data_IF_661907393095
#
_entry.id   IF_661907393095
#
_cell.length_a   1.000
_cell.length_b   1.000
_cell.length_c   1.000
_cell.angle_alpha   90.00
_cell.angle_beta   90.00
_cell.angle_gamma   90.00
#
_symmetry.space_group_name_H-M   'P 1'
#
loop_
_entity.id
_entity.type
_entity.pdbx_description
1 polymer ?
#
# COMPACT_ATOMS: atom_id res chain seq x y z
N UNK A 1 -10.20 4.21 -8.96
CA UNK A 1 -9.03 3.53 -9.53
C UNK A 1 -8.26 3.89 -8.26
N UNK A 2 -7.45 2.88 -8.01
CA UNK A 2 -6.43 2.36 -6.82
C UNK A 2 -4.74 2.75 -6.78
N UNK A 3 -4.49 3.42 -5.74
CA UNK A 3 -2.70 3.80 -5.82
C UNK A 3 -2.59 2.55 -4.73
N UNK A 4 -1.34 2.06 -4.97
CA UNK A 4 -0.82 1.14 -4.07
C UNK A 4 0.84 1.26 -3.48
N UNK A 5 1.35 1.64 -2.29
CA UNK A 5 2.63 1.79 -2.23
C UNK A 5 2.81 1.37 -0.41
N UNK A 6 4.20 0.85 -0.43
CA UNK A 6 4.26 0.41 0.82
C UNK A 6 5.54 1.51 1.84
N UNK A 7 5.05 1.52 3.04
CA UNK A 7 5.63 2.39 3.78
C UNK A 7 7.08 1.57 4.04
N UNK A 8 8.10 1.67 3.85
CA UNK A 8 9.51 0.91 3.96
C UNK A 8 9.88 0.94 5.57
N UNK A 9 10.80 0.29 6.34
CA UNK A 9 11.07 -0.35 7.54
C UNK A 9 10.24 0.80 8.53
N UNK A 10 9.54 0.64 9.46
CA UNK A 10 9.09 1.31 10.53
C UNK A 10 9.93 1.13 11.70
N UNK A 11 10.83 2.10 12.64
CA UNK A 11 11.47 1.97 13.25
C UNK A 11 11.30 2.61 15.08
N UNK A 12 11.20 2.06 15.93
CA UNK A 12 11.22 0.64 16.50
C UNK A 12 10.19 -0.40 15.90
N UNK A 13 10.59 -1.53 15.92
CA UNK A 13 9.61 -2.99 15.38
C UNK A 13 8.31 -2.87 16.45
N UNK A 14 7.01 -3.14 15.70
CA UNK A 14 6.47 -3.34 16.99
C UNK A 14 6.48 -4.47 17.55
N UNK A 15 5.27 -4.74 18.83
CA UNK A 15 5.93 -5.64 19.85
C UNK A 15 5.13 -7.40 19.20
N UNK A 16 4.39 -7.34 17.41
CA UNK A 16 4.04 -8.20 17.20
C UNK A 16 5.45 -8.72 16.07
N UNK A 17 6.24 -8.13 16.15
CA UNK A 17 7.14 -8.28 14.96
C UNK A 17 6.66 -7.84 13.58
N UNK A 18 6.00 -6.45 13.46
CA UNK A 18 5.43 -5.95 12.32
C UNK A 18 6.55 -4.83 11.65
N UNK A 19 6.95 -5.03 10.76
CA UNK A 19 7.86 -3.25 10.37
C UNK A 19 7.61 -2.90 9.22
N UNK A 20 6.74 -3.15 8.37
CA UNK A 20 5.54 -2.83 6.94
C UNK A 20 4.57 -2.48 6.98
N UNK A 21 4.16 -1.59 6.65
CA UNK A 21 3.20 -1.01 6.16
C UNK A 21 2.88 -1.19 4.46
N UNK A 22 1.31 -1.67 4.19
CA UNK A 22 1.17 -1.42 3.03
C UNK A 22 -0.13 -0.63 2.85
N UNK A 23 -0.15 0.75 2.39
CA UNK A 23 -1.30 1.92 1.65
C UNK A 23 -1.91 1.56 0.31
N UNK A 24 -3.27 1.45 0.59
CA UNK A 24 -3.91 1.27 -0.77
C UNK A 24 -5.00 2.98 -0.64
N UNK A 25 -4.98 3.49 -1.31
CA UNK A 25 -5.72 4.59 -1.74
C UNK A 25 -6.43 5.00 -2.94
N UNK A 26 -7.74 4.98 -2.57
CA UNK A 26 -8.75 5.00 -3.56
C UNK A 26 -8.42 6.88 -4.04
N UNK A 27 -7.93 7.01 -5.22
CA UNK A 27 -8.25 8.46 -5.91
C UNK A 27 -9.09 9.47 -6.32
N UNK A 28 -10.65 8.78 -6.26
CA UNK A 28 -11.80 9.16 -6.61
C UNK A 28 -12.11 10.41 -5.19
N UNK A 29 -12.04 8.63 -4.06
CA UNK A 29 -12.96 9.35 -2.67
C UNK A 29 -11.91 9.88 -1.67
N UNK A 30 -10.36 9.50 -2.22
CA UNK A 30 -9.63 9.23 -0.69
C UNK A 30 -9.69 8.59 0.08
N UNK A 31 -10.15 7.25 -0.27
CA UNK A 31 -10.39 6.54 1.02
C UNK A 31 -9.08 5.46 0.89
N UNK A 32 -8.74 5.47 2.37
CA UNK A 32 -7.08 4.72 2.83
C UNK A 32 -7.59 3.45 3.02
N UNK A 33 -7.22 2.04 2.67
CA UNK A 33 -7.03 1.19 3.28
C UNK A 33 -5.07 0.85 3.94
N UNK A 34 -4.81 0.26 5.32
CA UNK A 34 -3.95 -0.01 5.40
C UNK A 34 -3.50 -0.99 5.95
N UNK A 35 -2.84 -2.26 6.00
CA UNK A 35 -2.14 -2.80 6.53
C UNK A 35 -0.55 -2.96 7.15
N UNK A 36 -0.37 -3.36 8.23
CA UNK A 36 0.71 -3.77 8.89
C UNK A 36 1.14 -5.18 8.56
N UNK A 37 2.69 -5.23 8.93
CA UNK A 37 3.34 -6.56 8.36
C UNK A 37 5.02 -6.65 8.93
N UNK A 38 5.53 -8.23 9.09
CA UNK A 38 6.46 -8.24 9.65
C UNK A 38 7.53 -8.48 8.35
N UNK A 39 6.96 -9.23 7.29
CA UNK A 39 7.63 -8.92 6.10
C UNK A 39 6.82 -8.72 4.78
N UNK A 40 7.63 -8.14 4.06
CA UNK A 40 7.25 -8.13 2.80
C UNK A 40 6.98 -9.06 1.72
N UNK A 41 6.45 -10.48 1.80
CA UNK A 41 6.35 -11.91 1.08
C UNK A 41 5.24 -11.22 0.05
N UNK A 42 5.73 -11.47 -1.18
CA UNK A 42 4.76 -11.41 -2.62
C UNK A 42 3.10 -11.72 -2.44
N UNK A 43 3.26 -12.83 -1.76
CA UNK A 43 1.87 -13.67 -1.11
C UNK A 43 0.89 -12.56 -0.59
N UNK A 44 1.34 -11.34 0.46
CA UNK A 44 1.00 -10.70 1.22
C UNK A 44 0.52 -9.43 0.60
N UNK A 45 0.70 -8.79 -0.49
CA UNK A 45 0.13 -7.99 -1.47
C UNK A 45 -1.00 -8.55 -2.28
N UNK A 46 -0.58 -9.74 -2.77
CA UNK A 46 -1.49 -10.22 -3.22
C UNK A 46 -3.03 -10.53 -2.36
N UNK A 47 -2.89 -11.37 -1.35
CA UNK A 47 -3.78 -11.54 -0.40
C UNK A 47 -4.69 -10.30 -0.01
N UNK A 48 -3.98 -9.21 0.16
CA UNK A 48 -3.96 -7.72 0.32
C UNK A 48 -5.09 -7.01 -0.80
N UNK A 49 -4.61 -7.23 -1.77
CA UNK A 49 -5.57 -6.71 -2.61
C UNK A 49 -6.63 -7.20 -3.25
N UNK A 50 -7.13 -9.02 -2.88
CA UNK A 50 -7.97 -9.57 -2.97
C UNK A 50 -9.06 -9.47 -1.79
N UNK A 51 -8.40 -9.42 -0.39
CA UNK A 51 -8.87 -9.20 0.68
C UNK A 51 -9.87 -8.24 0.37
N UNK A 52 -8.66 -7.05 1.20
CA UNK A 52 -8.95 -5.50 1.47
C UNK A 52 -9.50 -4.92 0.40
N UNK A 53 -9.22 -5.23 -1.11
CA UNK A 53 -9.99 -4.11 -2.26
C UNK A 53 -11.48 -5.02 -2.91
N UNK A 54 -10.56 -5.64 -3.74
CA UNK A 54 -11.56 -7.21 -4.52
C UNK A 54 -12.51 -6.92 -3.83
N UNK A 55 -12.43 -7.95 -2.81
CA UNK A 55 -13.82 -8.75 -2.01
C UNK A 55 -14.67 -7.82 -1.31
N UNK A 56 -13.99 -6.34 -0.22
CA UNK A 56 -14.59 -5.57 0.21
C UNK A 56 -15.61 -4.78 -0.55
N UNK A 57 -14.83 -3.61 -1.59
CA UNK A 57 -15.10 -2.89 -2.74
C UNK A 57 -15.54 -3.03 -4.32
N UNK A 58 -15.11 -4.40 -4.25
CA UNK A 58 -15.23 -4.79 -5.67
C UNK A 58 -14.33 -4.85 -6.42
N UNK A 59 -14.02 -5.39 -7.90
CA UNK A 59 -13.04 -5.07 -8.97
C UNK A 59 -12.49 -3.84 -9.51
N UNK A 60 -11.42 -3.44 -9.10
CA UNK A 60 -11.15 -1.91 -9.05
C UNK A 60 -10.47 -1.66 -11.03
N UNK A 61 -11.27 -1.15 -11.39
CA UNK A 61 -10.72 -0.88 -12.95
C UNK A 61 -9.29 -0.35 -13.25
N UNK A 62 -8.70 -0.44 -12.50
CA UNK A 62 -6.80 0.09 -12.45
C UNK A 62 -6.38 0.35 -11.28
N UNK A 63 -4.97 -0.45 -10.98
CA UNK A 63 -4.34 -0.73 -10.28
C UNK A 63 -3.24 0.48 -10.46
N UNK A 64 -2.56 1.15 -9.47
CA UNK A 64 -1.34 1.63 -9.93
C UNK A 64 0.05 1.31 -8.54
N UNK A 65 0.60 0.78 -8.98
CA UNK A 65 1.66 0.78 -7.92
C UNK A 65 3.18 1.14 -8.49
N UNK A 66 4.23 1.62 -7.10
CA UNK A 66 5.14 2.43 -7.08
C UNK A 66 6.44 1.26 -8.38
N UNK A 67 6.97 1.70 -8.56
CA UNK A 67 7.85 0.67 -9.14
C UNK A 67 9.30 0.59 -8.77
N UNK A 68 9.31 0.93 -6.91
CA UNK A 68 9.80 0.49 -5.85
C UNK A 68 10.34 -0.70 -5.90
N UNK A 69 11.30 -1.29 -5.56
CA UNK A 69 12.11 -3.03 -5.74
C UNK A 69 11.43 -3.47 -4.73
N UNK A 70 10.73 -2.87 -3.87
CA UNK A 70 9.45 -3.92 -2.84
C UNK A 70 8.67 -4.48 -3.76
N UNK A 71 7.77 -4.16 -4.87
CA UNK A 71 6.66 -4.59 -5.23
C UNK A 71 7.44 -5.61 -6.60
N UNK A 72 7.83 -6.93 -6.12
CA UNK A 72 7.12 -7.69 -7.47
C UNK A 72 5.99 -7.92 -8.30
N UNK A 73 6.49 -6.96 -9.27
CA UNK A 73 5.49 -6.55 -10.49
C UNK A 73 4.88 -8.04 -10.79
N UNK A 74 5.42 -9.39 -11.20
CA UNK A 74 5.16 -10.11 -11.85
C UNK A 74 3.65 -10.63 -11.18
N UNK A 75 3.63 -10.82 -10.08
CA UNK A 75 2.55 -11.24 -8.86
C UNK A 75 1.52 -10.29 -9.21
N UNK A 76 1.58 -9.19 -8.76
CA UNK A 76 0.58 -8.09 -9.17
C UNK A 76 0.13 -8.02 -10.55
N UNK A 77 0.38 -8.07 -11.57
CA UNK A 77 0.34 -8.48 -12.90
C UNK A 77 0.09 -9.31 -13.08
N UNK A 78 0.03 -10.03 -12.82
CA UNK A 78 -0.77 -11.40 -13.23
C UNK A 78 -1.80 -11.57 -12.17
N UNK A 79 -2.58 -11.12 -11.10
CA UNK A 79 -3.28 -11.13 -10.01
C UNK A 79 -4.12 -10.21 -11.03
N UNK A 80 -3.84 -8.71 -11.92
CA UNK A 80 -4.63 -7.93 -12.51
C UNK A 80 -5.04 -8.35 -13.46
N UNK A 81 -4.39 -9.19 -14.44
CA UNK A 81 -4.55 -9.94 -15.84
C UNK A 81 -5.88 -11.02 -15.46
N UNK A 82 -5.66 -11.83 -14.00
CA UNK A 82 -6.38 -12.95 -13.92
C UNK A 82 -8.12 -11.96 -13.41
N UNK A 83 -8.31 -10.62 -12.87
CA UNK A 83 -9.17 -10.25 -12.91
C UNK A 83 -9.75 -9.49 -13.69
N UNK A 84 -9.20 -8.92 -14.55
CA UNK A 84 -9.09 -7.98 -16.13
C UNK A 84 -9.02 -6.42 -15.26
N UNK A 85 -8.13 -6.09 -14.42
CA UNK A 85 -7.55 -4.90 -14.39
C UNK A 85 -6.86 -4.31 -14.85
N UNK A 86 -7.01 -2.96 -15.44
CA UNK A 86 -5.65 -2.23 -15.94
C UNK A 86 -4.61 -1.95 -14.86
N UNK A 87 -3.19 -2.98 -14.81
CA UNK A 87 -2.48 -2.55 -14.43
C UNK A 87 -1.15 -1.65 -14.67
N UNK A 88 -0.76 -0.57 -13.65
CA UNK A 88 -0.05 0.51 -14.18
C UNK A 88 1.02 0.43 -13.52
N UNK A 89 2.33 0.90 -13.46
CA UNK A 89 3.29 1.01 -12.72
C UNK A 89 3.50 2.27 -12.80
N UNK A 90 3.91 3.49 -11.44
CA UNK A 90 3.83 4.40 -11.35
C UNK A 90 5.12 4.94 -11.88
N UNK A 91 6.12 5.77 -12.67
CA UNK A 91 7.33 6.45 -13.38
C UNK A 91 7.75 6.94 -12.01
N UNK A 92 8.79 6.94 -11.89
CA UNK A 92 9.99 7.78 -10.80
C UNK A 92 9.28 9.34 -11.32
N UNK A 93 8.94 9.64 -12.62
CA UNK A 93 8.81 11.06 -12.83
C UNK A 93 6.50 11.44 -12.78
N UNK A 94 6.19 10.88 -12.20
CA UNK A 94 4.85 11.29 -13.01
C UNK A 94 4.34 11.83 -10.84
N UNK A 95 5.06 13.11 -10.27
CA UNK A 95 4.79 13.34 -8.75
C UNK A 95 3.18 13.63 -8.41
N UNK A 96 2.35 14.09 -9.27
CA UNK A 96 0.91 14.40 -9.17
C UNK A 96 0.21 13.13 -8.74
N UNK A 97 0.33 12.04 -9.23
CA UNK A 97 -0.41 10.61 -9.34
C UNK A 97 0.33 9.93 -7.59
N UNK A 98 1.93 9.82 -7.46
CA UNK A 98 2.22 9.90 -6.08
C UNK A 98 2.30 10.60 -5.56
N UNK A 99 1.61 11.69 -5.47
CA UNK A 99 1.62 12.68 -4.07
C UNK A 99 0.39 12.58 -3.60
N UNK A 100 -0.39 12.01 -4.18
CA UNK A 100 -2.04 11.52 -3.15
C UNK A 100 -1.30 10.27 -1.97
N UNK A 101 -1.00 9.19 -2.81
CA UNK A 101 -0.64 8.55 -2.22
C UNK A 101 0.79 9.06 -0.90
N UNK A 102 1.55 9.21 -1.13
CA UNK A 102 2.87 9.77 -0.88
C UNK A 102 2.26 10.55 0.50
N UNK A 103 1.36 11.59 0.39
CA UNK A 103 0.77 12.70 1.30
C UNK A 103 -0.16 11.77 2.84
N UNK A 104 -0.79 10.46 2.52
CA UNK A 104 -1.59 9.87 3.21
C UNK A 104 -0.04 9.05 3.80
N UNK A 105 0.94 8.34 3.06
CA UNK A 105 1.71 7.88 3.56
C UNK A 105 2.64 9.22 4.72
N UNK A 106 3.11 10.11 4.65
CA UNK A 106 2.92 10.69 5.36
C UNK A 106 2.45 11.60 7.30
N UNK A 107 0.99 11.22 6.86
CA UNK A 107 -0.06 11.37 7.95
C UNK A 107 0.21 9.85 8.44
N UNK A 108 0.17 8.87 8.14
CA UNK A 108 -0.07 7.58 8.54
C UNK A 108 1.19 7.80 9.50
N UNK A 109 2.56 7.92 8.79
CA UNK A 109 3.72 8.34 9.50
C UNK A 109 4.05 8.97 10.95
N UNK A 110 3.24 10.09 10.61
CA UNK A 110 3.16 10.91 11.80
C UNK A 110 2.05 10.75 12.95
N UNK A 111 1.20 9.88 12.65
CA UNK A 111 0.04 9.00 13.45
C UNK A 111 0.63 8.20 14.35
N UNK A 112 1.72 7.74 13.54
CA UNK A 112 1.93 6.53 14.24
C UNK A 112 3.26 7.20 15.32
N UNK A 113 3.61 7.94 14.75
CA UNK A 113 4.90 8.75 15.70
C UNK A 113 4.01 9.07 16.71
N UNK A 114 3.43 10.20 16.66
CA UNK A 114 2.50 10.53 17.92
C UNK A 114 1.90 9.82 18.82
N UNK A 115 1.35 8.47 17.83
CA UNK A 115 0.86 7.43 18.75
C UNK A 115 1.92 6.65 20.16
N UNK A 116 3.20 6.43 19.46
CA UNK A 116 4.03 5.87 20.24
C UNK A 116 5.04 6.25 21.32
N UNK A 117 5.27 7.98 20.86
CA UNK A 117 5.74 9.23 21.96
C UNK A 117 4.59 8.86 23.29
N UNK A 118 4.10 8.92 23.19
CA UNK A 118 2.93 9.29 24.04
C UNK A 118 2.34 8.19 24.64
N UNK A 119 3.02 6.73 24.30
CA UNK A 119 2.86 5.35 25.24
C UNK A 119 4.12 5.36 26.17
N UNK A 120 5.15 6.15 26.14
CA UNK A 120 6.13 5.84 26.82
C UNK A 120 6.03 6.68 28.75
N UNK A 121 5.44 5.44 29.22
CA UNK A 121 4.81 5.78 30.44
C UNK A 121 6.21 4.87 31.36
#
# INVERSE_FOLDING_TARGET
MWGIDMIGEIKPTASNGHCFILVAIDYFIKWVEAASFASVIKNVVVRFIKQNLICRYGIPERIITDNGTNFNNTMITALCEQFKIQHHNSSLHRPKMNGVVEAANKNIKKIIQKMTVTYKD
#
